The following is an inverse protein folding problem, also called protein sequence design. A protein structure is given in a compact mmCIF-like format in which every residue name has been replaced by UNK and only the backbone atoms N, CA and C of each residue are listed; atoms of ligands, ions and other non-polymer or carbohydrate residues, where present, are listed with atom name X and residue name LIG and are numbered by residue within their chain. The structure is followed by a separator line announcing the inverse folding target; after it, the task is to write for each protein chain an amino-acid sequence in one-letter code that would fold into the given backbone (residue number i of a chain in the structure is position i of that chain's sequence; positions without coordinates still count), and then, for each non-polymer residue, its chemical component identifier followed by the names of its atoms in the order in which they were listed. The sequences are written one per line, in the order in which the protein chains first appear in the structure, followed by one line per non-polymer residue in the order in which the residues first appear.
data_IF_944928703789
#
_entry.id   IF_944928703789
#
_cell.length_a   1.000
_cell.length_b   1.000
_cell.length_c   1.000
_cell.angle_alpha   90.00
_cell.angle_beta   90.00
_cell.angle_gamma   90.00
#
_symmetry.space_group_name_H-M   'P 1'
#
loop_
_entity.id
_entity.type
_entity.pdbx_description
1 polymer ?
#
# COMPACT_ATOMS: atom_id res chain seq x y z
N UNK A 1 -28.47 -63.68 17.58
CA UNK A 1 -27.79 -63.13 17.66
C UNK A 1 -27.82 -61.59 16.02
N UNK A 2 -28.32 -61.90 15.04
CA UNK A 2 -28.63 -61.47 14.15
C UNK A 2 -29.67 -60.33 14.44
N UNK A 3 -30.92 -60.31 15.48
CA UNK A 3 -31.41 -59.17 15.73
C UNK A 3 -31.13 -58.27 16.47
N UNK A 4 -29.81 -58.81 17.14
CA UNK A 4 -29.03 -57.50 17.87
C UNK A 4 -27.88 -56.92 16.75
N UNK A 5 -27.72 -57.19 16.08
CA UNK A 5 -27.18 -56.74 14.42
C UNK A 5 -27.96 -55.78 13.77
N UNK A 6 -28.92 -56.50 13.52
CA UNK A 6 -30.52 -55.27 12.55
C UNK A 6 -30.05 -54.20 13.86
N UNK A 7 -30.50 -54.29 15.18
CA UNK A 7 -30.96 -52.90 15.82
C UNK A 7 -29.45 -52.05 15.89
N UNK A 8 -28.61 -52.60 16.23
CA UNK A 8 -27.21 -51.56 15.86
C UNK A 8 -26.90 -51.50 14.38
N UNK A 9 -27.60 -51.83 13.42
CA UNK A 9 -27.50 -51.71 11.84
C UNK A 9 -28.25 -49.89 11.89
N UNK A 10 -29.30 -50.46 12.23
CA UNK A 10 -30.44 -49.17 12.41
C UNK A 10 -30.07 -48.15 13.30
N UNK A 11 -29.64 -48.31 14.16
CA UNK A 11 -28.59 -47.39 15.17
C UNK A 11 -27.69 -46.21 14.36
N UNK A 12 -26.42 -47.48 13.79
CA UNK A 12 -25.78 -46.63 12.96
C UNK A 12 -25.85 -45.74 11.41
N UNK A 13 -27.26 -46.59 10.65
CA UNK A 13 -27.70 -45.69 10.02
C UNK A 13 -28.63 -43.99 10.46
N UNK A 14 -29.50 -44.36 11.37
CA UNK A 14 -29.55 -43.05 11.81
C UNK A 14 -28.73 -42.21 12.70
N UNK A 15 -27.82 -42.46 13.14
CA UNK A 15 -26.67 -41.52 13.34
C UNK A 15 -25.76 -40.78 12.15
N UNK A 16 -25.56 -41.55 11.29
CA UNK A 16 -25.27 -41.27 9.86
C UNK A 16 -25.87 -39.94 9.03
N UNK A 17 -27.02 -40.39 9.08
CA UNK A 17 -28.44 -39.53 8.97
C UNK A 17 -28.18 -38.29 9.91
N UNK A 18 -28.14 -38.46 11.12
CA UNK A 18 -27.92 -37.08 11.57
C UNK A 18 -26.72 -36.28 11.64
N UNK A 19 -25.41 -37.36 11.60
CA UNK A 19 -24.41 -36.97 10.93
C UNK A 19 -24.30 -36.00 9.99
N UNK A 20 -24.92 -36.55 8.70
CA UNK A 20 -24.89 -35.77 7.46
C UNK A 20 -26.14 -34.18 7.52
N UNK A 21 -26.74 -34.45 8.21
CA UNK A 21 -27.42 -33.01 8.64
C UNK A 21 -26.91 -32.06 9.42
N UNK A 22 -26.07 -32.52 9.94
CA UNK A 22 -25.20 -31.33 11.29
C UNK A 22 -23.78 -30.97 9.80
N UNK A 23 -23.45 -32.18 8.65
CA UNK A 23 -22.15 -31.75 7.87
C UNK A 23 -22.95 -30.66 6.73
N UNK A 24 -23.97 -30.90 6.65
CA UNK A 24 -24.62 -29.70 5.61
C UNK A 24 -24.63 -28.73 6.12
N UNK A 25 -25.26 -28.66 7.57
CA UNK A 25 -25.26 -27.25 8.54
C UNK A 25 -24.02 -26.46 8.47
N UNK A 26 -22.64 -27.32 8.95
CA UNK A 26 -21.93 -26.61 8.98
C UNK A 26 -20.93 -26.52 7.69
N UNK A 27 -21.63 -26.71 6.49
CA UNK A 27 -20.73 -26.78 4.77
C UNK A 27 -21.28 -25.40 4.80
N UNK A 28 -22.70 -25.26 4.98
CA UNK A 28 -23.70 -23.59 4.89
C UNK A 28 -23.18 -22.62 5.41
N UNK A 29 -23.04 -22.90 6.68
CA UNK A 29 -22.26 -21.75 8.14
C UNK A 29 -20.89 -21.19 7.07
N UNK A 30 -19.90 -22.74 6.73
CA UNK A 30 -18.79 -22.30 5.68
C UNK A 30 -19.01 -21.19 5.18
N UNK A 31 -20.14 -21.68 3.53
CA UNK A 31 -20.15 -21.37 2.85
C UNK A 31 -20.64 -19.45 2.89
N UNK A 32 -21.33 -19.37 3.76
CA UNK A 32 -21.33 -17.91 4.19
C UNK A 32 -20.10 -17.11 5.36
N UNK A 33 -19.41 -17.82 5.96
CA UNK A 33 -18.12 -17.08 6.03
C UNK A 33 -17.16 -17.22 5.20
N UNK A 34 -17.70 -17.84 3.92
CA UNK A 34 -16.36 -17.20 2.67
C UNK A 34 -16.68 -15.97 1.66
N UNK A 35 -18.25 -16.07 1.35
CA UNK A 35 -18.76 -15.34 1.12
C UNK A 35 -18.82 -13.70 1.94
N UNK A 36 -18.74 -13.79 3.27
CA UNK A 36 -18.96 -12.56 4.36
C UNK A 36 -16.98 -12.13 3.86
N UNK A 37 -15.97 -13.40 3.82
CA UNK A 37 -14.35 -13.01 3.99
C UNK A 37 -14.15 -12.21 2.63
N UNK A 38 -15.00 -12.67 1.07
CA UNK A 38 -14.70 -12.48 0.20
C UNK A 38 -15.62 -10.83 0.24
N UNK A 39 -16.36 -10.56 0.36
CA UNK A 39 -17.46 -9.33 0.57
C UNK A 39 -16.24 -8.19 1.34
N UNK A 40 -15.63 -8.45 2.63
CA UNK A 40 -15.02 -7.40 3.29
C UNK A 40 -13.62 -7.56 2.36
N UNK A 41 -12.91 -8.60 1.76
CA UNK A 41 -11.33 -8.29 0.80
C UNK A 41 -12.26 -7.51 -0.32
N UNK A 42 -13.71 -7.40 -0.92
CA UNK A 42 -13.69 -6.35 -1.88
C UNK A 42 -14.18 -4.78 -1.89
N UNK A 43 -14.22 -5.13 -0.52
CA UNK A 43 -14.65 -3.65 0.41
C UNK A 43 -13.54 -3.06 0.79
N UNK A 44 -12.26 -3.93 0.99
CA UNK A 44 -10.67 -3.21 0.91
C UNK A 44 -10.18 -2.85 -0.03
N UNK A 45 -10.76 -3.27 -0.98
CA UNK A 45 -9.82 -3.37 -2.63
C UNK A 45 -10.96 -1.83 -3.34
N UNK A 46 -11.78 -1.80 -2.78
CA UNK A 46 -13.24 -0.59 -3.39
C UNK A 46 -12.31 1.10 -2.79
N UNK A 47 -11.43 1.37 -3.61
CA UNK A 47 -11.21 3.11 -3.47
C UNK A 47 -12.19 4.06 -2.73
N UNK A 48 -13.31 3.42 -3.47
CA UNK A 48 -14.79 4.80 -3.12
C UNK A 48 -15.70 4.60 -1.17
N UNK A 49 -15.12 2.96 -1.09
CA UNK A 49 -15.03 3.09 0.00
C UNK A 49 -13.78 3.15 1.03
N UNK A 50 -12.79 3.43 0.78
CA UNK A 50 -11.88 4.07 1.45
C UNK A 50 -11.92 4.95 1.63
N UNK A 51 -12.20 6.06 0.56
CA UNK A 51 -12.68 7.24 0.26
C UNK A 51 -13.67 8.09 1.30
N UNK A 52 -14.79 7.20 1.43
CA UNK A 52 -15.68 7.19 2.33
C UNK A 52 -15.41 7.16 3.88
N UNK A 53 -14.20 6.08 4.33
CA UNK A 53 -13.96 6.08 5.35
C UNK A 53 -13.12 7.14 6.07
N UNK A 54 -11.70 7.31 4.78
CA UNK A 54 -11.27 8.74 5.18
C UNK A 54 -11.64 10.07 5.21
N UNK A 55 -13.01 10.01 5.00
CA UNK A 55 -13.85 11.54 5.18
C UNK A 55 -14.44 11.26 6.41
N UNK A 56 -15.15 10.31 7.14
CA UNK A 56 -15.55 9.62 8.41
C UNK A 56 -14.49 9.93 9.16
N UNK A 57 -12.64 9.58 9.16
CA UNK A 57 -12.14 9.88 9.99
C UNK A 57 -11.73 11.14 10.16
N UNK A 58 -11.95 12.44 9.33
CA UNK A 58 -11.84 13.76 9.57
C UNK A 58 -13.11 14.13 10.52
N UNK A 59 -14.28 13.45 10.42
CA UNK A 59 -15.28 14.12 11.56
C UNK A 59 -14.93 13.37 13.43
N UNK A 60 -14.48 14.54 13.96
CA UNK A 60 -14.27 14.57 15.26
C UNK A 60 -14.49 13.28 16.52
N UNK A 61 -16.08 13.17 15.46
CA UNK A 61 -16.82 12.52 16.42
C UNK A 61 -17.06 10.93 16.51
N UNK A 62 -16.18 10.61 15.28
CA UNK A 62 -16.04 8.86 14.84
C UNK A 62 -14.52 9.17 14.49
N UNK A 63 -13.30 9.75 14.33
CA UNK A 63 -12.39 9.70 13.88
C UNK A 63 -11.12 8.88 14.67
N UNK A 64 -11.46 9.00 16.68
CA UNK A 64 -11.01 7.81 17.35
C UNK A 64 -11.39 6.77 16.35
N UNK A 65 -12.75 6.13 16.78
CA UNK A 65 -13.15 4.74 16.24
C UNK A 65 -12.90 4.47 15.08
N UNK A 66 -12.30 5.07 13.99
CA UNK A 66 -12.16 4.32 12.63
C UNK A 66 -11.32 4.59 12.18
N UNK A 67 -9.70 5.32 13.24
CA UNK A 67 -8.74 5.09 13.16
C UNK A 67 -8.64 3.81 13.99
N UNK A 68 -8.96 3.22 15.05
CA UNK A 68 -8.83 1.88 15.38
C UNK A 68 -9.18 0.94 14.82
N UNK A 69 -10.55 0.90 13.81
CA UNK A 69 -11.08 0.41 12.90
C UNK A 69 -9.94 -0.28 11.93
N UNK A 70 -9.17 1.09 11.06
CA UNK A 70 -8.01 1.00 10.40
C UNK A 70 -7.31 -0.15 10.33
N UNK A 71 -6.83 0.66 11.95
CA UNK A 71 -5.49 -0.38 12.63
C UNK A 71 -5.82 -2.10 12.75
N UNK A 72 -7.02 -2.36 13.06
CA UNK A 72 -7.31 -3.68 12.94
C UNK A 72 -7.78 -4.43 11.72
N UNK A 73 -8.19 -3.71 10.41
CA UNK A 73 -8.63 -3.88 9.57
C UNK A 73 -7.21 -4.23 8.77
N UNK A 74 -5.72 -3.30 9.01
CA UNK A 74 -4.75 -3.53 8.49
C UNK A 74 -4.13 -4.74 9.34
N UNK A 75 -4.43 -5.09 10.59
CA UNK A 75 -3.60 -6.46 11.29
C UNK A 75 -4.24 -7.53 10.69
N UNK A 76 -5.60 -7.01 10.36
CA UNK A 76 -6.43 -8.38 9.56
C UNK A 76 -5.51 -8.64 8.83
N UNK A 77 -4.97 -8.40 7.80
CA UNK A 77 -4.53 -8.25 6.24
C UNK A 77 -5.30 -8.15 5.54
N UNK A 78 -6.53 -7.35 5.87
CA UNK A 78 -7.43 -7.17 5.24
C UNK A 78 -6.96 -5.74 4.14
N UNK A 79 -6.54 -4.88 5.05
CA UNK A 79 -6.08 -3.36 3.72
C UNK A 79 -4.87 -3.58 4.00
N UNK A 80 -4.04 -3.70 2.69
CA UNK A 80 -2.70 -3.41 2.20
C UNK A 80 -2.11 -2.28 2.70
N UNK A 81 -1.18 -1.73 3.66
CA UNK A 81 -0.49 -1.11 3.91
C UNK A 81 -0.07 -0.29 1.86
N UNK A 82 -1.36 0.55 1.97
CA UNK A 82 -1.00 1.03 0.41
C UNK A 82 -0.15 2.81 0.91
N UNK A 83 0.99 2.31 1.28
CA UNK A 83 1.99 3.97 1.69
C UNK A 83 2.50 4.04 0.08
N UNK A 84 1.11 5.04 -0.73
CA UNK A 84 1.37 5.69 -1.64
C UNK A 84 0.57 6.98 -1.75
N UNK A 85 -0.59 7.00 -2.03
CA UNK A 85 -1.24 8.39 -2.06
C UNK A 85 -1.13 9.33 -1.38
N UNK A 86 -0.78 9.19 0.30
CA UNK A 86 -0.66 10.13 1.40
C UNK A 86 0.36 10.88 1.39
N UNK A 87 1.83 10.09 1.11
CA UNK A 87 2.73 10.60 1.19
C UNK A 87 3.46 11.35 -0.32
N UNK A 88 3.32 10.70 -1.73
CA UNK A 88 2.63 11.04 -2.84
C UNK A 88 2.37 12.70 -3.09
N UNK A 89 0.93 12.55 -2.34
CA UNK A 89 0.10 14.31 -1.95
C UNK A 89 1.06 14.89 -1.09
N UNK A 90 1.99 14.60 -0.35
CA UNK A 90 2.55 15.39 0.58
C UNK A 90 3.54 15.95 0.32
N UNK A 91 4.61 14.86 -0.58
CA UNK A 91 5.79 15.20 -1.22
C UNK A 91 5.22 16.18 -2.48
N UNK A 92 4.72 16.13 -3.24
CA UNK A 92 3.83 17.00 -4.74
C UNK A 92 3.06 18.43 -4.06
N UNK A 93 3.82 19.02 -2.83
CA UNK A 93 3.86 19.97 -2.67
C UNK A 93 4.70 20.79 -3.19
N UNK A 94 4.25 22.12 -4.03
CA UNK A 94 5.61 23.01 -4.95
C UNK A 94 6.45 23.71 -4.28
N UNK A 95 6.20 23.75 -2.99
CA UNK A 95 7.10 24.01 -2.10
C UNK A 95 8.65 23.36 -1.65
N UNK A 96 7.86 21.71 -1.88
CA UNK A 96 8.89 20.77 -1.38
C UNK A 96 9.97 20.70 -3.13
N UNK A 97 9.44 20.47 -3.86
CA UNK A 97 9.99 20.21 -4.88
C UNK A 97 11.43 21.21 -5.54
N UNK A 98 10.77 22.64 -4.81
CA UNK A 98 12.00 23.79 -5.57
C UNK A 98 12.77 23.41 -4.42
N UNK A 99 12.48 23.20 -2.74
CA UNK A 99 13.91 23.05 -1.82
C UNK A 99 14.37 21.64 -2.41
N UNK A 100 13.66 20.96 -3.13
CA UNK A 100 14.69 19.13 -3.19
C UNK A 100 15.37 19.67 -4.35
N UNK A 101 15.26 20.42 -5.31
CA UNK A 101 16.18 20.81 -6.69
C UNK A 101 17.13 21.55 -6.05
N UNK A 102 17.12 22.77 -5.36
CA UNK A 102 17.95 23.35 -5.18
C UNK A 102 19.34 22.12 -4.33
N UNK A 103 18.75 21.52 -3.04
CA UNK A 103 19.53 20.45 -2.63
C UNK A 103 20.23 19.56 -3.35
N UNK A 104 19.68 19.16 -4.37
CA UNK A 104 20.19 18.29 -5.91
C UNK A 104 21.02 18.66 -6.79
N UNK A 105 21.04 20.44 -6.94
CA UNK A 105 22.11 20.99 -7.61
C UNK A 105 23.25 21.10 -6.81
N UNK A 106 23.55 21.16 -5.20
CA UNK A 106 24.48 21.90 -4.02
C UNK A 106 24.74 20.52 -4.00
N UNK A 107 24.01 19.13 -3.87
CA UNK A 107 24.93 17.94 -3.81
C UNK A 107 25.60 17.89 -5.27
N UNK A 108 25.26 17.86 -6.17
CA UNK A 108 25.85 17.83 -7.37
C UNK A 108 26.98 18.68 -7.73
N UNK A 109 26.98 19.69 -7.43
CA UNK A 109 27.98 20.92 -7.18
C UNK A 109 29.17 20.60 -6.37
N UNK A 110 29.12 19.94 -5.13
CA UNK A 110 29.43 19.26 -3.82
C UNK A 110 31.11 17.90 -4.31
N UNK A 111 29.89 16.99 -5.34
CA UNK A 111 30.28 16.03 -6.08
C UNK A 111 31.40 16.23 -7.18
N UNK A 112 30.25 16.81 -7.88
CA UNK A 112 31.62 17.62 -8.86
C UNK A 112 32.50 18.58 -8.88
N UNK A 113 32.53 19.04 -7.81
CA UNK A 113 33.45 19.78 -7.02
C UNK A 113 34.93 19.04 -6.69
N UNK A 114 34.35 17.57 -5.86
CA UNK A 114 35.37 16.95 -5.32
C UNK A 114 36.05 16.06 -6.17
N UNK A 115 35.49 15.68 -7.44
CA UNK A 115 35.95 14.78 -8.32
C UNK A 115 36.39 15.56 -9.38
N UNK A 116 36.34 17.06 -9.67
CA UNK A 116 37.26 18.02 -9.84
C UNK A 116 38.79 18.37 -9.05
N UNK A 117 38.27 18.03 -7.76
CA UNK A 117 39.73 17.91 -6.74
C UNK A 117 40.15 17.06 -6.84
N UNK A 118 40.03 15.88 -7.64
CA UNK A 118 40.64 14.51 -7.60
C UNK A 118 41.36 14.19 -8.83
N UNK A 119 40.83 15.09 -9.79
CA UNK A 119 41.67 15.11 -11.08
C UNK A 119 42.59 15.49 -11.53
N UNK A 120 43.61 14.80 -11.72
CA UNK A 120 45.33 15.15 -12.36
C UNK A 120 45.45 16.39 -12.84
N UNK A 121 46.07 17.95 -12.62
CA UNK A 121 46.24 18.89 -12.74
C UNK A 121 46.31 19.33 -14.50
N UNK A 122 46.55 18.20 -15.14
CA UNK A 122 46.48 18.32 -16.85
C UNK A 122 45.26 18.72 -17.01
N UNK A 123 44.30 18.08 -16.60
CA UNK A 123 42.78 18.22 -17.03
C UNK A 123 41.72 19.57 -16.68
N UNK A 124 42.46 20.04 -15.65
CA UNK A 124 42.00 21.12 -15.43
C UNK A 124 42.44 22.53 -15.99
N UNK A 125 43.58 22.54 -16.73
CA UNK A 125 43.79 23.60 -17.91
C UNK A 125 42.84 23.80 -19.51
N UNK A 126 42.73 22.63 -19.26
CA UNK A 126 41.86 22.27 -20.74
C UNK A 126 40.27 23.12 -20.53
N UNK A 127 39.67 22.97 -19.41
CA UNK A 127 38.48 23.77 -19.25
C UNK A 127 38.26 25.51 -19.43
N UNK A 128 39.56 26.03 -18.79
CA UNK A 128 40.16 27.43 -18.79
C UNK A 128 40.48 28.11 -19.73
N UNK A 129 40.37 27.22 -20.81
CA UNK A 129 40.89 27.59 -22.58
C UNK A 129 39.92 27.70 -23.59
N UNK A 130 38.85 27.33 -23.69
CA UNK A 130 37.80 27.74 -24.50
C UNK A 130 36.65 28.83 -24.38
N UNK A 131 37.08 30.04 -25.25
CA UNK A 131 37.01 31.72 -25.07
C UNK A 131 35.98 32.34 -24.82
N UNK A 132 36.29 33.34 -24.15
CA UNK A 132 35.74 34.80 -24.76
C UNK A 132 35.69 35.16 -26.08
N UNK A 133 34.78 34.75 -26.92
CA UNK A 133 34.87 36.07 -28.07
C UNK A 133 33.61 35.95 -28.94
N UNK A 134 32.29 36.58 -28.60
CA UNK A 134 32.12 37.79 -28.88
C UNK A 134 31.20 38.09 -27.79
N UNK A 135 31.19 39.80 -27.20
CA UNK A 135 30.13 40.49 -26.86
C UNK A 135 30.03 41.87 -28.12
N UNK A 136 28.44 41.64 -28.42
CA UNK A 136 28.31 43.17 -29.08
C UNK A 136 28.47 42.86 -30.11
N UNK A 137 27.74 43.42 -31.54
CA UNK A 137 27.36 44.78 -32.29
C UNK A 137 25.70 44.75 -31.94
N UNK A 138 25.36 46.19 -31.79
CA UNK A 138 23.88 46.59 -31.39
C UNK A 138 23.29 46.54 -32.60
N UNK A 139 22.20 46.48 -32.55
CA UNK A 139 21.34 47.41 -33.57
C UNK A 139 20.13 47.49 -34.88
N UNK A 140 19.31 46.38 -34.70
CA UNK A 140 17.84 47.26 -35.13
C UNK A 140 16.84 46.64 -34.34
#
# INVERSE_FOLDING_TARGET
ALAKEIVRSRRAVQRLYENRAQLNSISMHLGESVATARAVGHLSKSTEVMKLVNGLMKAPEVAATMQEFTKEMTKAGVIEEMVNDSVDSALDSEDIEEETEEEVDKVLTEIAGETAAQLPATARREKMKQPAREETKNEE
#
